data_IF_539548137515
#
_entry.id   IF_539548137515
#
_cell.length_a   1.000
_cell.length_b   1.000
_cell.length_c   1.000
_cell.angle_alpha   90.00
_cell.angle_beta   90.00
_cell.angle_gamma   90.00
#
_symmetry.space_group_name_H-M   'P 1'
#
loop_
_entity.id
_entity.type
_entity.pdbx_description
1 polymer ?
#
# COMPACT_ATOMS: atom_id res chain seq x y z
N UNK A 1 30.68 -25.81 6.06
CA UNK A 1 29.28 -24.48 6.14
C UNK A 1 28.28 -25.39 6.50
N UNK A 2 27.35 -25.21 7.06
CA UNK A 2 25.83 -25.95 7.56
C UNK A 2 25.06 -25.33 6.50
N UNK A 3 24.23 -26.52 5.65
CA UNK A 3 23.06 -26.20 4.47
C UNK A 3 22.07 -25.26 5.24
N UNK A 4 21.32 -24.08 4.76
CA UNK A 4 20.33 -23.61 5.22
C UNK A 4 19.05 -24.20 4.11
N UNK A 5 17.85 -23.96 4.63
CA UNK A 5 16.59 -24.21 3.58
C UNK A 5 16.41 -23.02 3.93
N UNK A 6 16.51 -22.18 3.32
CA UNK A 6 15.82 -20.89 3.24
C UNK A 6 15.40 -20.27 1.78
N UNK A 7 14.22 -19.64 1.58
CA UNK A 7 13.45 -19.72 0.40
C UNK A 7 13.85 -17.56 0.13
N UNK A 8 13.18 -17.52 -0.59
CA UNK A 8 13.12 -16.35 -1.48
C UNK A 8 12.01 -15.85 -2.14
N UNK A 9 10.91 -14.90 -1.72
CA UNK A 9 10.07 -14.58 -2.63
C UNK A 9 10.13 -12.92 -2.66
N UNK A 10 10.31 -12.74 -4.37
CA UNK A 10 9.88 -10.81 -4.66
C UNK A 10 8.58 -10.48 -4.85
N UNK A 11 8.40 -9.86 -3.32
CA UNK A 11 6.62 -9.47 -3.83
C UNK A 11 6.42 -8.42 -4.47
N UNK A 12 5.52 -8.05 -4.98
CA UNK A 12 4.33 -7.32 -5.89
C UNK A 12 2.99 -7.78 -6.46
N UNK A 13 2.95 -6.19 -5.47
CA UNK A 13 1.07 -6.23 -5.19
C UNK A 13 0.12 -6.42 -6.54
N UNK A 14 1.34 -5.85 -7.83
CA UNK A 14 0.80 -5.84 -9.13
C UNK A 14 1.24 -6.93 -9.96
N UNK A 15 1.33 -7.67 -9.99
CA UNK A 15 1.61 -9.33 -10.68
C UNK A 15 0.50 -9.92 -11.11
N UNK A 16 -0.84 -10.22 -10.24
CA UNK A 16 -2.15 -10.54 -10.55
C UNK A 16 -2.45 -9.74 -11.78
N UNK A 17 -2.66 -8.18 -11.77
CA UNK A 17 -3.02 -7.39 -12.75
C UNK A 17 -2.47 -7.34 -13.83
N UNK A 18 -1.23 -7.46 -13.40
CA UNK A 18 -0.09 -7.59 -15.07
C UNK A 18 -0.14 -8.45 -15.54
N UNK A 19 -0.48 -9.81 -15.51
CA UNK A 19 -0.16 -11.27 -16.09
C UNK A 19 -1.53 -11.68 -15.97
N UNK A 20 -2.56 -10.93 -15.72
CA UNK A 20 -3.84 -11.44 -15.97
C UNK A 20 -3.99 -13.00 -15.26
N UNK A 21 -3.51 -12.83 -13.69
CA UNK A 21 -3.99 -13.91 -13.11
C UNK A 21 -5.41 -14.72 -13.10
N UNK A 22 -5.65 -15.84 -12.96
CA UNK A 22 -7.07 -16.68 -12.51
C UNK A 22 -7.82 -15.81 -11.21
N UNK A 23 -6.60 -15.68 -10.26
CA UNK A 23 -7.44 -15.00 -9.02
C UNK A 23 -7.22 -13.56 -8.80
N UNK A 24 -6.91 -12.92 -9.76
CA UNK A 24 -7.00 -11.37 -9.62
C UNK A 24 -8.01 -10.54 -8.63
N UNK A 25 -9.41 -11.28 -9.07
CA UNK A 25 -10.20 -10.91 -7.81
C UNK A 25 -9.98 -10.93 -6.11
N UNK A 26 -8.79 -11.25 -5.97
CA UNK A 26 -8.01 -11.28 -4.15
C UNK A 26 -8.19 -9.95 -4.22
N UNK A 27 -7.56 -9.09 -5.24
CA UNK A 27 -7.52 -7.69 -4.50
C UNK A 27 -8.54 -6.84 -5.05
N UNK A 28 -10.10 -7.07 -5.21
CA UNK A 28 -10.74 -6.91 -4.57
C UNK A 28 -11.21 -7.48 -3.12
N UNK A 29 -11.57 -8.20 -2.48
CA UNK A 29 -11.59 -8.94 -1.41
C UNK A 29 -10.82 -8.69 -0.03
N UNK A 30 -9.34 -8.12 -0.16
CA UNK A 30 -8.83 -7.89 0.49
C UNK A 30 -9.37 -6.40 1.04
N UNK A 31 -9.61 -5.68 0.12
CA UNK A 31 -10.22 -3.98 0.89
C UNK A 31 -11.10 -4.08 1.42
N UNK A 32 -12.30 -5.49 1.21
CA UNK A 32 -13.37 -5.59 1.68
C UNK A 32 -13.65 -6.06 3.29
N UNK A 33 -12.31 -7.14 3.40
CA UNK A 33 -12.26 -7.29 4.87
C UNK A 33 -11.15 -6.02 5.40
N UNK A 34 -10.95 -5.08 4.83
CA UNK A 34 -10.43 -4.17 5.72
C UNK A 34 -10.94 -3.57 6.12
N UNK A 35 -12.34 -3.09 5.00
CA UNK A 35 -13.14 -2.18 5.90
C UNK A 35 -13.94 -2.78 7.28
N UNK A 36 -14.31 -4.13 7.01
CA UNK A 36 -15.25 -4.61 8.30
C UNK A 36 -14.06 -4.78 9.29
N UNK A 37 -13.02 -4.69 8.82
CA UNK A 37 -11.88 -4.31 10.21
C UNK A 37 -11.82 -3.14 10.56
N UNK A 38 -12.05 -2.28 9.98
CA UNK A 38 -12.01 -0.54 10.11
C UNK A 38 -13.29 -0.27 11.28
N UNK A 39 -14.51 -0.83 10.73
CA UNK A 39 -15.99 -1.09 11.14
C UNK A 39 -15.55 -1.38 13.03
N UNK A 40 -14.99 -2.63 12.76
CA UNK A 40 -15.18 -3.33 14.13
C UNK A 40 -13.72 -2.25 15.02
N UNK A 41 -13.20 -1.63 14.47
CA UNK A 41 -12.01 -1.23 15.30
C UNK A 41 -11.17 -1.62 15.42
N UNK A 42 -10.57 -3.14 14.66
CA UNK A 42 -9.35 -3.80 14.84
C UNK A 42 -8.08 -3.20 14.08
N UNK A 43 -8.50 -2.52 13.35
CA UNK A 43 -7.46 -1.04 13.01
C UNK A 43 -7.86 0.16 12.92
N UNK A 44 -6.71 0.48 12.66
CA UNK A 44 -6.95 2.39 12.55
C UNK A 44 -6.14 3.25 11.32
N UNK A 45 -6.84 4.39 10.97
CA UNK A 45 -6.55 5.02 9.89
C UNK A 45 -4.85 5.35 9.96
N UNK A 46 -4.29 5.35 8.85
CA UNK A 46 -2.89 5.99 8.83
C UNK A 46 -2.48 7.18 8.58
N UNK A 47 -3.41 7.63 7.96
CA UNK A 47 -3.54 9.16 7.07
C UNK A 47 -2.67 10.43 8.26
N UNK A 48 -1.62 10.66 8.10
CA UNK A 48 -1.08 11.64 8.75
C UNK A 48 -0.64 13.21 8.41
N UNK A 49 -0.59 13.42 7.17
CA UNK A 49 -1.05 14.77 6.39
C UNK A 49 -1.73 14.64 4.92
N UNK A 50 -3.08 16.20 5.29
CA UNK A 50 -4.20 15.95 4.45
C UNK A 50 -3.67 17.45 3.85
N UNK A 51 -3.41 16.92 2.45
CA UNK A 51 -3.08 18.01 1.24
C UNK A 51 -4.42 18.57 0.51
N UNK A 52 -4.96 19.97 0.89
CA UNK A 52 -6.03 20.05 0.43
C UNK A 52 -6.81 20.06 -0.95
N UNK A 53 -5.91 20.04 -1.72
CA UNK A 53 -6.20 20.18 -3.54
C UNK A 53 -5.64 19.45 -4.15
N UNK A 54 -6.16 18.54 -4.81
CA UNK A 54 -5.61 17.84 -6.26
C UNK A 54 -5.15 18.98 -7.62
N UNK A 55 -3.76 19.04 -6.95
CA UNK A 55 -3.05 20.20 -8.47
C UNK A 55 -1.45 19.78 -8.45
N UNK A 56 -1.22 20.18 -9.48
CA UNK A 56 0.38 20.15 -9.93
C UNK A 56 1.21 20.27 -8.70
N UNK A 57 0.90 21.48 -8.09
CA UNK A 57 1.90 21.74 -7.00
C UNK A 57 1.75 21.08 -5.51
N UNK A 58 0.64 20.40 -5.30
CA UNK A 58 0.27 19.24 -4.42
C UNK A 58 0.96 18.02 -4.54
N UNK A 59 0.64 17.48 -5.89
CA UNK A 59 1.78 16.17 -6.76
C UNK A 59 2.35 16.52 -6.13
N UNK A 60 3.72 17.58 -6.36
CA UNK A 60 5.23 17.78 -6.61
C UNK A 60 5.35 18.09 -5.03
N UNK A 61 4.94 18.79 -4.10
CA UNK A 61 5.15 18.65 -2.70
C UNK A 61 4.89 17.04 -2.07
N UNK A 62 3.77 16.60 -2.41
CA UNK A 62 3.91 15.43 -2.39
C UNK A 62 5.06 14.34 -2.56
N UNK A 63 5.31 14.44 -4.03
CA UNK A 63 6.50 13.69 -4.30
C UNK A 63 7.57 13.96 -3.98
N UNK A 64 8.28 15.13 -3.69
CA UNK A 64 9.52 15.50 -3.25
C UNK A 64 9.30 14.89 -1.24
N UNK A 65 8.07 15.07 -0.69
CA UNK A 65 7.90 14.22 0.95
C UNK A 65 8.54 12.96 0.41
N UNK A 66 7.77 12.14 -0.28
CA UNK A 66 7.82 10.61 -0.31
C UNK A 66 9.24 10.11 -0.69
N UNK A 67 9.80 11.06 -1.52
CA UNK A 67 11.39 10.62 -2.45
C UNK A 67 12.29 10.46 -1.54
N UNK A 68 12.20 12.00 -0.05
CA UNK A 68 12.53 12.05 0.56
C UNK A 68 12.60 11.24 1.90
N UNK A 69 11.61 9.88 1.82
CA UNK A 69 11.69 8.64 2.77
C UNK A 69 11.83 9.29 4.39
N UNK A 70 11.32 10.41 4.54
CA UNK A 70 10.35 10.59 5.76
C UNK A 70 9.17 10.44 6.60
N UNK A 71 8.44 10.58 5.24
CA UNK A 71 7.36 10.36 5.76
C UNK A 71 6.51 9.32 6.44
N UNK A 72 5.84 9.71 7.74
CA UNK A 72 5.54 9.05 8.84
C UNK A 72 4.00 8.47 7.98
N UNK A 73 3.49 7.39 8.15
CA UNK A 73 1.98 7.20 7.65
C UNK A 73 1.35 7.43 6.33
N UNK A 74 0.54 7.95 6.04
CA UNK A 74 -0.43 8.45 4.75
C UNK A 74 -0.63 9.93 4.19
N UNK A 75 0.30 10.89 3.48
CA UNK A 75 -0.59 11.63 3.02
C UNK A 75 -1.44 11.81 1.80
N UNK A 76 -2.65 12.08 2.21
CA UNK A 76 -3.64 12.28 1.55
C UNK A 76 -4.56 13.24 0.74
#
# INVERSE_FOLDING_TARGET
MKTKAASFARESVFAGSLLQTPDMIRQHHLPGRIADWFDQGKIRWTSSEFLSRINAESRRATHRTLEGGRSIGKIV
#
